data_IF_632440040495
#
_entry.id   IF_632440040495
#
_cell.length_a   1.000
_cell.length_b   1.000
_cell.length_c   1.000
_cell.angle_alpha   90.00
_cell.angle_beta   90.00
_cell.angle_gamma   90.00
#
_symmetry.space_group_name_H-M   'P 1'
#
loop_
_entity.id
_entity.type
_entity.pdbx_description
1 polymer ?
#
# COMPACT_ATOMS: atom_id res chain seq x y z
N UNK A 1 -21.00 12.67 0.11
CA UNK A 1 -19.22 13.46 0.10
C UNK A 1 -19.04 12.72 -1.48
N UNK A 2 -18.42 13.46 -2.70
CA UNK A 2 -18.19 13.24 -3.75
C UNK A 2 -16.84 13.10 -3.53
N UNK A 3 -16.18 11.79 -3.94
CA UNK A 3 -14.82 11.48 -4.24
C UNK A 3 -14.54 11.10 -5.34
N UNK A 4 -12.96 11.38 -5.89
CA UNK A 4 -12.23 11.09 -7.01
C UNK A 4 -11.16 10.01 -6.17
N UNK A 5 -10.91 9.01 -6.71
CA UNK A 5 -9.83 8.04 -6.15
C UNK A 5 -9.03 7.34 -7.26
N UNK A 6 -7.83 7.57 -7.39
CA UNK A 6 -7.10 6.81 -8.09
C UNK A 6 -5.01 6.83 -7.76
N UNK A 7 -4.65 6.68 -8.61
CA UNK A 7 -5.06 5.25 -9.74
C UNK A 7 -5.57 4.39 -9.04
N UNK A 8 -6.62 3.34 -9.60
CA UNK A 8 -7.38 1.87 -8.98
C UNK A 8 -8.23 1.30 -9.79
N UNK A 9 -7.41 -0.40 -10.14
CA UNK A 9 -8.45 -0.98 -10.93
C UNK A 9 -9.37 -1.61 -10.18
N UNK A 10 -10.66 -1.82 -10.53
CA UNK A 10 -12.02 -1.51 -9.25
C UNK A 10 -11.83 -3.57 -9.83
N UNK A 11 -11.39 -4.09 -10.96
CA UNK A 11 -11.52 -5.26 -10.91
C UNK A 11 -10.71 -5.79 -10.85
N UNK A 12 -9.44 -5.44 -10.25
CA UNK A 12 -7.94 -6.03 -10.37
C UNK A 12 -8.29 -7.15 -8.92
N UNK A 13 -7.75 -8.37 -8.80
CA UNK A 13 -8.17 -9.73 -7.91
C UNK A 13 -7.09 -9.36 -6.72
N UNK A 14 -7.02 -7.96 -6.18
CA UNK A 14 -6.03 -8.13 -5.13
C UNK A 14 -6.57 -6.57 -4.60
N UNK A 15 -5.80 -6.42 -3.29
CA UNK A 15 -6.07 -5.20 -2.58
C UNK A 15 -7.11 -3.87 -3.14
N UNK A 16 -6.22 -3.89 -4.39
CA UNK A 16 -6.30 -2.55 -4.88
C UNK A 16 -8.16 -2.37 -5.63
N UNK A 17 -8.89 -3.38 -5.83
CA UNK A 17 -10.01 -3.66 -6.15
C UNK A 17 -10.81 -3.97 -4.76
N UNK A 18 -10.05 -4.48 -3.73
CA UNK A 18 -10.91 -4.48 -2.36
C UNK A 18 -11.20 -2.79 -1.42
N UNK A 19 -9.88 -1.97 -1.77
CA UNK A 19 -9.93 -0.81 -1.53
C UNK A 19 -10.78 0.40 -2.18
N UNK A 20 -11.14 -0.29 -3.53
CA UNK A 20 -11.92 0.41 -4.06
C UNK A 20 -13.75 0.19 -3.57
N UNK A 21 -13.63 -1.38 -3.43
CA UNK A 21 -15.26 -1.61 -2.33
C UNK A 21 -15.08 -0.72 -1.22
N UNK A 22 -14.36 -0.47 -0.59
CA UNK A 22 -14.34 0.13 0.62
C UNK A 22 -15.10 1.67 0.45
N UNK A 23 -14.43 2.45 -0.52
CA UNK A 23 -15.08 3.74 -0.87
C UNK A 23 -16.84 3.18 -1.42
N UNK A 24 -17.44 2.44 -1.77
CA UNK A 24 -18.47 1.79 -2.45
C UNK A 24 -19.61 3.36 -1.28
N UNK A 25 -19.87 3.28 -0.45
CA UNK A 25 -20.75 3.68 0.83
C UNK A 25 -20.84 5.52 0.31
N UNK A 26 -19.56 5.72 -0.28
CA UNK A 26 -19.93 7.65 -1.13
C UNK A 26 -19.89 7.42 -2.34
N UNK A 27 -20.11 8.48 -3.17
CA UNK A 27 -20.61 8.73 -4.25
C UNK A 27 -19.41 9.05 -4.97
N UNK A 28 -18.92 8.00 -5.73
CA UNK A 28 -17.23 7.72 -5.89
C UNK A 28 -16.68 7.69 -7.82
N UNK A 29 -16.13 8.35 -8.13
CA UNK A 29 -15.67 8.17 -9.84
C UNK A 29 -14.03 7.57 -9.47
N UNK A 30 -13.54 7.26 -10.32
CA UNK A 30 -12.22 6.23 -10.01
C UNK A 30 -11.53 6.95 -11.25
N UNK A 31 -10.35 6.77 -11.20
CA UNK A 31 -9.22 7.15 -12.44
C UNK A 31 -8.13 6.17 -12.61
N UNK A 32 -7.89 5.18 -13.42
CA UNK A 32 -6.62 4.14 -13.65
C UNK A 32 -6.43 3.84 -15.57
N UNK A 33 -5.07 3.13 -15.47
CA UNK A 33 -5.62 2.83 -17.04
C UNK A 33 -6.08 1.99 -17.33
N UNK A 34 -6.75 1.00 -16.56
CA UNK A 34 -8.12 0.04 -16.71
C UNK A 34 -9.07 0.18 -16.03
N UNK A 35 -10.30 -0.38 -16.38
CA UNK A 35 -11.51 -0.70 -15.54
C UNK A 35 -12.01 0.51 -13.98
N UNK A 36 -11.74 1.75 -14.69
CA UNK A 36 -11.92 3.27 -13.94
C UNK A 36 -13.00 3.87 -14.60
N UNK A 37 -13.78 4.79 -13.89
CA UNK A 37 -14.77 5.65 -14.93
C UNK A 37 -14.13 6.33 -15.85
N UNK A 38 -13.03 7.09 -15.21
CA UNK A 38 -11.53 8.06 -15.78
C UNK A 38 -10.46 7.57 -16.51
N UNK A 39 -10.36 7.33 -17.79
CA UNK A 39 -9.19 7.29 -18.42
C UNK A 39 -7.89 7.80 -17.75
N UNK A 40 -6.92 6.99 -16.91
CA UNK A 40 -5.70 7.64 -16.74
C UNK A 40 -4.52 6.74 -17.33
N UNK A 41 -3.56 7.55 -18.22
CA UNK A 41 -2.35 7.14 -18.62
C UNK A 41 -1.36 8.36 -18.23
N UNK A 42 -0.01 7.82 -17.34
CA UNK A 42 0.50 8.45 -17.25
C UNK A 42 1.96 9.87 -18.08
N UNK A 43 1.62 8.61 -18.80
CA UNK A 43 2.41 9.52 -19.81
C UNK A 43 1.87 10.55 -21.19
N UNK A 44 0.90 10.49 -21.15
CA UNK A 44 -0.32 10.85 -21.88
C UNK A 44 -1.32 12.20 -21.15
N UNK A 45 -2.06 11.78 -20.09
CA UNK A 45 -2.84 12.73 -19.66
C UNK A 45 -2.45 14.03 -17.84
N UNK A 46 -2.91 14.74 -18.32
CA UNK A 46 -2.49 15.72 -16.98
C UNK A 46 -3.74 15.38 -16.07
N UNK A 47 -3.44 15.83 -14.85
CA UNK A 47 -4.61 16.01 -14.20
C UNK A 47 -5.45 16.96 -14.83
N UNK A 48 -5.39 17.24 -14.71
CA UNK A 48 -6.81 18.36 -15.45
C UNK A 48 -7.45 17.51 -16.79
N UNK A 49 -6.97 17.06 -17.34
CA UNK A 49 -7.38 15.70 -18.54
C UNK A 49 -8.33 14.80 -17.47
N UNK A 50 -7.90 14.34 -16.50
CA UNK A 50 -8.77 13.67 -15.86
C UNK A 50 -10.10 14.60 -15.15
N UNK A 51 -10.08 15.55 -14.92
CA UNK A 51 -10.89 16.08 -14.32
C UNK A 51 -11.76 16.73 -15.58
N UNK A 52 -11.82 16.53 -16.74
CA UNK A 52 -12.32 17.08 -17.85
C UNK A 52 -13.60 15.86 -18.61
N UNK A 53 -12.98 14.72 -18.10
CA UNK A 53 -13.49 13.82 -18.29
C UNK A 53 -14.61 13.05 -17.50
N UNK A 54 -14.84 13.79 -16.32
CA UNK A 54 -16.23 13.26 -15.20
C UNK A 54 -17.17 14.15 -15.83
N UNK A 55 -18.58 13.77 -15.54
CA UNK A 55 -19.49 14.12 -16.40
C UNK A 55 -19.63 15.90 -15.77
N UNK A 56 -20.71 16.78 -16.17
CA UNK A 56 -19.93 18.29 -16.02
C UNK A 56 -20.96 18.46 -14.88
N UNK A 57 -22.02 17.84 -14.08
CA UNK A 57 -22.45 17.81 -12.73
C UNK A 57 -21.89 17.20 -11.72
N UNK A 58 -20.75 16.70 -12.33
CA UNK A 58 -20.06 15.47 -10.85
C UNK A 58 -18.69 16.44 -10.31
N UNK A 59 -19.23 17.29 -9.54
CA UNK A 59 -17.24 17.85 -9.00
C UNK A 59 -17.48 17.50 -7.69
N UNK A 60 -15.68 16.93 -7.84
CA UNK A 60 -15.58 15.80 -6.04
C UNK A 60 -15.43 16.97 -5.07
N UNK A 61 -15.52 16.18 -4.11
CA UNK A 61 -15.35 17.31 -2.60
C UNK A 61 -13.63 16.89 -2.08
N UNK A 62 -12.95 15.57 -2.71
CA UNK A 62 -11.69 15.42 -2.53
C UNK A 62 -11.15 14.37 -3.51
N UNK A 63 -9.74 14.74 -3.54
CA UNK A 63 -9.29 13.74 -4.48
C UNK A 63 -8.02 12.67 -3.66
N UNK A 64 -8.20 11.38 -3.72
CA UNK A 64 -7.16 10.44 -3.15
C UNK A 64 -6.47 10.06 -4.48
N UNK A 65 -5.44 10.12 -4.06
CA UNK A 65 -4.11 9.46 -4.68
C UNK A 65 -3.34 8.55 -4.29
N UNK A 66 -3.84 7.23 -4.87
CA UNK A 66 -3.40 6.33 -4.27
C UNK A 66 -2.09 5.74 -4.61
N UNK A 67 -0.90 5.37 -3.71
CA UNK A 67 0.15 4.66 -3.94
C UNK A 67 1.42 5.44 -4.57
N UNK A 68 1.71 6.73 -4.14
CA UNK A 68 2.38 7.53 -5.05
C UNK A 68 3.74 6.73 -5.49
N UNK A 69 4.11 5.53 -4.89
CA UNK A 69 5.32 5.09 -4.29
C UNK A 69 5.76 3.94 -5.59
N UNK A 70 4.47 3.63 -6.37
CA UNK A 70 4.44 3.00 -7.73
C UNK A 70 3.55 3.88 -8.67
N UNK A 71 2.61 4.51 -8.69
CA UNK A 71 1.98 5.01 -9.21
C UNK A 71 2.25 6.72 -9.84
N UNK A 72 2.67 6.72 -11.06
CA UNK A 72 3.25 7.92 -11.89
C UNK A 72 2.12 9.08 -11.41
N UNK A 73 2.77 9.80 -10.86
CA UNK A 73 1.70 11.07 -10.47
C UNK A 73 1.43 11.98 -11.49
N UNK A 74 -0.02 12.44 -11.69
CA UNK A 74 -0.10 13.33 -13.12
C UNK A 74 0.14 14.78 -12.62
N UNK A 75 1.19 15.02 -13.84
CA UNK A 75 1.02 16.42 -13.69
C UNK A 75 -0.04 17.64 -13.38
N UNK A 76 0.36 18.46 -12.90
CA UNK A 76 -1.43 19.48 -12.40
C UNK A 76 -1.87 18.96 -11.33
N UNK A 77 -1.60 18.02 -10.28
CA UNK A 77 -2.29 17.55 -9.50
C UNK A 77 -2.00 18.59 -8.04
N UNK A 78 -0.53 19.10 -8.35
CA UNK A 78 -0.69 20.24 -7.11
C UNK A 78 -1.51 21.62 -7.48
N UNK A 79 -2.25 21.45 -8.90
CA UNK A 79 -3.22 22.84 -9.06
C UNK A 79 -4.35 22.10 -9.00
N UNK A 80 -4.61 20.91 -8.18
CA UNK A 80 -6.14 20.32 -8.47
C UNK A 80 -6.65 21.52 -7.49
N UNK A 81 -8.09 22.19 -7.99
CA UNK A 81 -8.94 22.73 -7.59
C UNK A 81 -9.53 22.64 -6.11
N UNK A 82 -9.74 20.37 -6.03
CA UNK A 82 -10.15 20.08 -4.89
C UNK A 82 -8.95 19.79 -3.76
N UNK A 83 -9.48 19.30 -2.14
CA UNK A 83 -7.99 18.90 -1.70
C UNK A 83 -7.41 17.36 -1.67
N UNK A 84 -6.19 17.02 -1.90
CA UNK A 84 -5.74 16.01 -2.48
C UNK A 84 -4.96 15.02 -1.47
N UNK A 85 -4.56 13.86 -1.60
CA UNK A 85 -4.75 13.24 0.02
C UNK A 85 -4.07 12.39 -0.70
N UNK A 86 -2.57 12.26 -0.41
CA UNK A 86 -1.66 11.04 -0.86
C UNK A 86 -1.59 9.84 0.14
N UNK A 87 -2.12 8.43 -0.43
CA UNK A 87 -1.87 7.67 0.15
C UNK A 87 -0.83 6.84 -0.27
N UNK A 88 0.35 6.50 1.26
CA UNK A 88 1.74 5.95 0.87
C UNK A 88 1.79 4.93 2.05
N UNK A 89 1.92 3.76 0.81
CA UNK A 89 1.48 2.25 1.40
C UNK A 89 3.12 1.72 1.66
N UNK A 90 3.73 2.04 0.93
CA UNK A 90 5.39 1.47 0.47
C UNK A 90 6.40 2.28 0.86
N UNK A 91 6.64 3.41 1.50
CA UNK A 91 7.05 4.77 1.82
C UNK A 91 8.84 3.55 2.00
N UNK A 92 9.06 2.64 2.30
CA UNK A 92 10.44 1.98 2.61
C UNK A 92 10.86 1.78 1.46
N UNK A 93 9.91 1.02 0.73
CA UNK A 93 10.66 0.83 -0.88
C UNK A 93 10.72 2.15 -2.08
N UNK A 94 9.63 2.85 -1.93
CA UNK A 94 9.32 4.05 -2.96
C UNK A 94 9.76 5.20 -2.51
N UNK A 95 10.89 5.12 -1.76
CA UNK A 95 11.44 6.29 -0.84
C UNK A 95 11.59 7.33 -2.24
N UNK A 96 12.52 6.69 -2.92
CA UNK A 96 13.33 7.78 -3.95
C UNK A 96 12.00 8.69 -4.82
N UNK A 97 10.74 7.75 -5.13
CA UNK A 97 9.38 8.18 -6.22
C UNK A 97 8.73 9.40 -5.02
N UNK A 98 8.30 8.98 -4.10
CA UNK A 98 7.63 9.94 -3.18
C UNK A 98 8.71 11.03 -2.26
N UNK A 99 9.92 11.09 -2.44
CA UNK A 99 10.30 11.92 -1.38
C UNK A 99 10.27 13.49 -1.96
N UNK A 100 10.30 13.10 -3.40
CA UNK A 100 10.03 14.73 -4.19
C UNK A 100 8.79 15.70 -4.08
N UNK A 101 7.98 14.15 -4.37
CA UNK A 101 6.42 14.89 -5.06
C UNK A 101 5.45 14.79 -3.81
N UNK A 102 5.69 14.61 -2.98
CA UNK A 102 4.58 14.61 -1.48
C UNK A 102 4.21 16.34 -1.42
N UNK A 103 5.22 16.98 -1.79
CA UNK A 103 4.40 18.51 -1.42
C UNK A 103 3.54 18.40 -2.91
N UNK A 104 3.41 17.46 -3.62
CA UNK A 104 1.89 18.02 -4.67
C UNK A 104 0.63 17.23 -3.55
N UNK A 105 0.23 17.34 -2.75
CA UNK A 105 -0.32 16.54 -1.90
C UNK A 105 -0.38 17.88 -0.67
N UNK A 106 -2.43 17.82 -0.05
CA UNK A 106 -2.56 18.84 0.82
C UNK A 106 -2.02 18.20 1.98
N UNK A 107 -2.26 16.71 1.99
CA UNK A 107 -2.26 15.50 3.21
C UNK A 107 -1.71 14.02 2.72
N UNK A 108 -0.60 13.78 3.67
CA UNK A 108 -0.30 12.55 3.23
C UNK A 108 -0.97 11.45 4.42
N UNK A 109 -1.45 10.43 4.30
CA UNK A 109 -1.87 9.55 5.22
C UNK A 109 -0.63 7.83 4.90
N UNK A 110 -0.16 7.66 5.80
CA UNK A 110 0.75 6.53 5.42
C UNK A 110 1.03 5.79 7.47
N UNK A 111 1.65 4.81 7.02
CA UNK A 111 1.75 4.20 8.68
C UNK A 111 2.74 4.89 9.39
N UNK A 112 2.61 4.11 11.09
CA UNK A 112 3.23 5.00 11.78
C UNK A 112 4.93 5.19 11.78
N UNK A 113 5.70 4.23 10.56
CA UNK A 113 6.99 4.46 10.48
C UNK A 113 6.91 5.62 9.73
N UNK A 114 6.14 5.58 8.48
CA UNK A 114 6.46 6.41 7.54
C UNK A 114 5.88 8.07 8.13
N UNK A 115 5.21 7.91 9.25
CA UNK A 115 5.07 9.48 9.85
C UNK A 115 5.85 10.11 10.57
N UNK A 116 6.70 9.00 11.05
CA UNK A 116 8.06 9.84 12.00
C UNK A 116 9.08 9.91 10.90
N UNK A 117 9.28 9.05 9.52
CA UNK A 117 10.00 9.33 8.70
C UNK A 117 9.82 10.84 7.88
N UNK A 118 9.06 11.27 7.30
CA UNK A 118 8.39 12.04 6.75
C UNK A 118 8.10 13.27 7.34
N UNK A 119 7.69 13.23 8.61
CA UNK A 119 8.36 14.39 9.34
C UNK A 119 9.59 14.83 9.62
N UNK A 120 10.45 13.97 9.97
CA UNK A 120 11.90 14.41 10.10
C UNK A 120 12.05 15.04 9.15
N UNK A 121 12.16 14.31 7.39
CA UNK A 121 12.55 14.67 6.19
C UNK A 121 11.60 16.44 6.33
N UNK A 122 10.68 16.75 6.79
CA UNK A 122 10.27 18.06 6.58
C UNK A 122 8.57 18.06 6.27
N UNK A 123 8.20 17.17 5.99
CA UNK A 123 6.89 16.93 5.29
C UNK A 123 5.61 17.37 6.78
N UNK A 124 5.07 18.77 6.78
CA UNK A 124 4.08 19.26 8.01
C UNK A 124 2.83 18.34 7.94
N UNK A 125 2.08 18.39 6.62
CA UNK A 125 1.44 17.45 6.88
C UNK A 125 0.84 16.15 6.46
N UNK A 126 1.37 15.23 7.51
CA UNK A 126 1.96 13.83 7.45
C UNK A 126 0.96 12.71 8.52
N UNK A 127 -0.25 12.30 8.32
CA UNK A 127 -1.06 11.66 9.62
C UNK A 127 -1.28 10.20 9.33
N UNK A 128 -1.27 8.97 10.57
CA UNK A 128 -1.30 7.87 10.52
C UNK A 128 -2.60 7.65 10.47
N UNK A 129 -2.83 6.52 9.22
CA UNK A 129 -4.55 5.46 9.69
C UNK A 129 -3.88 4.19 9.16
N UNK A 130 -5.01 3.44 9.33
CA UNK A 130 -5.04 2.24 8.58
C UNK A 130 -5.10 2.12 7.67
N UNK A 131 -3.85 1.72 6.64
CA UNK A 131 -3.95 2.06 5.50
C UNK A 131 -4.86 0.64 5.07
N UNK A 132 -4.52 -0.41 5.43
CA UNK A 132 -5.02 -2.12 5.48
C UNK A 132 -6.29 -2.52 6.13
N UNK A 133 -6.74 -3.08 5.36
CA UNK A 133 -7.87 -4.00 6.04
C UNK A 133 -8.39 -5.72 5.85
N UNK A 134 -9.51 -5.82 5.35
CA UNK A 134 -10.00 -6.78 4.46
C UNK A 134 -10.77 -6.18 3.83
N UNK A 135 -11.48 -7.55 2.58
CA UNK A 135 -12.58 -7.55 1.70
C UNK A 135 -13.67 -8.65 2.47
N UNK A 136 -14.75 -8.23 3.01
CA UNK A 136 -15.54 -9.01 4.18
C UNK A 136 -16.35 -10.28 2.42
N UNK A 137 -16.24 -10.25 1.42
CA UNK A 137 -16.99 -10.95 0.57
C UNK A 137 -15.80 -12.03 0.23
N UNK A 138 -14.84 -11.44 0.33
CA UNK A 138 -13.62 -12.84 0.63
C UNK A 138 -12.51 -13.25 1.10
N UNK A 139 -12.46 -12.57 2.22
CA UNK A 139 -12.11 -12.75 3.47
C UNK A 139 -12.78 -13.31 5.05
N UNK A 140 -13.54 -14.43 4.15
CA UNK A 140 -14.26 -14.63 5.20
C UNK A 140 -14.20 -16.67 5.86
N UNK A 141 -15.04 -16.33 7.22
CA UNK A 141 -15.59 -18.19 7.05
C UNK A 141 -15.86 -18.68 6.12
N UNK A 142 -15.59 -20.23 6.14
CA UNK A 142 -16.05 -20.76 5.05
C UNK A 142 -16.58 -21.92 5.94
N UNK A 143 -18.41 -22.25 5.80
CA UNK A 143 -18.77 -23.58 6.31
C UNK A 143 -17.66 -24.78 5.67
N UNK A 144 -17.40 -25.89 6.90
CA UNK A 144 -17.79 -26.80 6.36
C UNK A 144 -15.64 -27.55 5.64
N UNK A 145 -14.98 -26.11 5.87
CA UNK A 145 -13.67 -26.23 5.76
C UNK A 145 -13.08 -26.67 6.78
N UNK A 146 -12.46 -27.92 6.79
CA UNK A 146 -11.41 -28.22 7.59
C UNK A 146 -10.20 -27.80 7.89
N UNK A 147 -9.82 -27.39 9.01
CA UNK A 147 -8.23 -26.97 9.12
C UNK A 147 -7.35 -27.85 9.48
N UNK A 148 -6.91 -28.33 7.77
CA UNK A 148 -6.16 -29.00 7.58
C UNK A 148 -4.38 -28.85 7.85
N UNK A 149 -3.88 -27.67 7.89
CA UNK A 149 -2.38 -26.90 7.92
C UNK A 149 -2.55 -26.34 10.01
N UNK A 150 -1.33 -26.86 10.22
CA UNK A 150 -1.55 -26.55 11.46
C UNK A 150 -0.30 -24.95 11.63
N UNK A 151 0.11 -24.50 11.10
CA UNK A 151 1.06 -23.46 11.02
C UNK A 151 1.03 -22.99 9.14
N UNK A 152 1.08 -21.86 9.04
CA UNK A 152 0.58 -21.43 7.74
C UNK A 152 1.35 -19.81 7.96
N UNK A 153 2.06 -19.53 6.37
CA UNK A 153 2.51 -18.22 6.11
C UNK A 153 2.04 -18.37 4.45
N UNK A 154 1.75 -17.30 4.12
CA UNK A 154 1.27 -17.02 2.90
C UNK A 154 2.14 -15.01 2.58
N UNK A 155 3.09 -15.03 2.13
CA UNK A 155 3.32 -13.81 1.36
C UNK A 155 4.42 -14.04 0.84
N UNK A 156 5.17 -12.68 0.36
CA UNK A 156 6.37 -12.34 -0.72
C UNK A 156 7.26 -13.25 0.20
N UNK A 157 8.02 -13.97 -0.38
CA UNK A 157 9.37 -14.99 0.27
C UNK A 157 10.71 -13.92 -0.61
N UNK A 158 10.73 -12.80 -1.33
CA UNK A 158 11.82 -12.07 -1.46
C UNK A 158 12.89 -11.89 -1.05
N UNK A 159 13.95 -12.76 -0.64
CA UNK A 159 14.86 -12.12 0.20
C UNK A 159 15.36 -11.20 0.11
N UNK A 160 15.79 -10.36 -1.24
CA UNK A 160 15.79 -9.26 -1.09
C UNK A 160 15.18 -8.20 -0.39
N UNK A 161 13.86 -8.00 -0.62
CA UNK A 161 12.60 -6.93 0.09
C UNK A 161 12.53 -7.89 1.82
N UNK A 162 12.70 -9.01 2.04
CA UNK A 162 12.16 -9.76 3.26
C UNK A 162 13.08 -10.77 4.02
N UNK A 163 14.59 -9.77 3.98
CA UNK A 163 15.77 -10.12 4.39
C UNK A 163 15.39 -10.79 6.08
N UNK A 164 14.93 -9.61 6.75
CA UNK A 164 14.51 -10.27 8.19
C UNK A 164 13.03 -11.33 8.35
N UNK A 165 12.21 -11.57 7.45
CA UNK A 165 11.54 -12.53 7.45
C UNK A 165 11.94 -13.49 7.93
N UNK A 166 12.79 -13.94 6.53
CA UNK A 166 13.60 -15.49 6.23
C UNK A 166 14.12 -16.12 7.21
N UNK A 167 14.40 -15.46 8.52
CA UNK A 167 14.94 -16.02 9.82
C UNK A 167 13.59 -16.82 10.68
N UNK A 168 12.56 -16.01 10.68
CA UNK A 168 11.53 -16.50 11.25
C UNK A 168 11.12 -17.64 10.23
N UNK A 169 11.13 -17.80 9.17
CA UNK A 169 10.15 -18.85 7.88
C UNK A 169 11.20 -20.11 8.58
N UNK A 170 12.68 -19.64 8.36
CA UNK A 170 13.55 -20.89 8.70
C UNK A 170 13.05 -21.34 10.09
N UNK A 171 13.40 -20.88 10.86
CA UNK A 171 12.57 -21.51 12.17
C UNK A 171 11.00 -22.24 12.15
N UNK A 172 10.49 -21.25 11.49
CA UNK A 172 9.03 -22.27 11.85
C UNK A 172 8.95 -23.34 10.46
N UNK A 173 9.48 -23.38 9.44
CA UNK A 173 9.79 -24.38 8.55
C UNK A 173 10.43 -25.92 9.50
N UNK A 174 11.51 -25.86 9.92
CA UNK A 174 12.03 -26.80 11.24
C UNK A 174 10.66 -27.29 12.06
N UNK A 175 10.25 -26.96 12.23
CA UNK A 175 8.59 -27.39 13.04
C UNK A 175 8.06 -28.54 11.86
N UNK A 176 8.55 -28.53 10.67
CA UNK A 176 7.22 -29.61 9.57
C UNK A 176 8.13 -30.82 10.36
N UNK A 177 9.01 -31.67 10.80
CA UNK A 177 8.95 -33.06 10.99
C UNK A 177 7.51 -33.31 12.12
N UNK A 178 7.11 -32.36 12.86
CA UNK A 178 6.10 -33.03 13.99
C UNK A 178 4.70 -32.10 13.69
N UNK A 179 4.85 -31.10 12.27
CA UNK A 179 3.68 -30.24 12.05
C UNK A 179 3.44 -30.13 10.74
N UNK A 180 2.13 -29.83 10.41
CA UNK A 180 1.81 -29.28 8.90
C UNK A 180 2.13 -28.21 8.68
N UNK A 181 3.06 -27.66 8.34
CA UNK A 181 3.86 -26.74 8.13
C UNK A 181 3.19 -25.71 6.46
N UNK A 182 2.81 -24.95 6.13
CA UNK A 182 2.72 -24.07 4.93
C UNK A 182 3.31 -23.06 4.60
N UNK A 183 4.58 -22.90 4.31
CA UNK A 183 4.92 -21.54 3.95
C UNK A 183 4.66 -21.51 1.80
N UNK A 184 4.22 -20.15 1.32
CA UNK A 184 3.97 -20.06 0.18
C UNK A 184 3.78 -18.62 -0.23
N UNK A 185 3.92 -18.76 -1.54
CA UNK A 185 4.10 -17.01 -2.24
C UNK A 185 3.15 -16.90 -3.39
N UNK A 186 2.56 -16.19 -4.22
CA UNK A 186 1.65 -16.16 -5.50
C UNK A 186 0.41 -16.62 -5.07
N UNK A 187 -0.24 -16.57 -4.03
CA UNK A 187 -1.40 -17.21 -3.78
C UNK A 187 -2.39 -15.89 -3.39
N UNK A 188 -3.47 -15.64 -4.62
CA UNK A 188 -4.55 -14.62 -4.08
C UNK A 188 -5.66 -14.93 -4.39
N UNK A 189 -6.84 -14.19 -3.77
CA UNK A 189 -8.55 -13.94 -4.02
C UNK A 189 -9.06 -15.40 -3.11
N UNK A 190 -9.69 -16.21 -3.91
CA UNK A 190 -10.48 -17.31 -3.23
C UNK A 190 -9.53 -18.15 -2.64
N UNK A 191 -8.34 -19.06 -3.38
CA UNK A 191 -7.55 -19.69 -3.08
C UNK A 191 -6.90 -19.26 -1.58
N UNK A 192 -6.52 -18.23 -1.38
CA UNK A 192 -6.02 -17.67 -0.42
C UNK A 192 -6.82 -17.36 0.90
N UNK A 193 -7.95 -17.44 0.44
CA UNK A 193 -8.81 -16.85 1.81
C UNK A 193 -9.16 -18.50 2.01
N UNK A 194 -9.28 -19.50 1.44
CA UNK A 194 -9.56 -21.22 1.35
C UNK A 194 -8.19 -21.44 2.21
N UNK A 195 -7.07 -21.11 2.35
CA UNK A 195 -5.89 -21.69 2.27
C UNK A 195 -5.81 -21.18 3.86
N UNK A 196 -6.05 -19.96 4.45
CA UNK A 196 -5.98 -19.25 5.96
C UNK A 196 -7.47 -20.06 6.28
N UNK A 197 -8.42 -20.40 5.56
CA UNK A 197 -9.56 -20.79 6.65
C UNK A 197 -9.08 -22.48 6.54
N UNK A 198 -8.43 -22.83 6.47
CA UNK A 198 -7.75 -24.97 6.59
C UNK A 198 -6.63 -24.46 7.36
N UNK A 199 -5.87 -23.21 8.02
CA UNK A 199 -4.86 -22.88 8.73
C UNK A 199 -5.63 -22.42 10.33
N UNK A 200 -4.61 -23.58 11.16
CA UNK A 200 -4.91 -23.07 12.38
C UNK A 200 -4.15 -21.83 13.35
N UNK A 201 -3.09 -22.07 12.85
CA UNK A 201 -2.70 -20.94 13.03
C UNK A 201 -2.25 -20.38 11.62
N UNK A 202 -2.34 -18.80 11.83
CA UNK A 202 -1.15 -17.90 11.03
C UNK A 202 -0.86 -17.09 11.13
N UNK A 203 1.14 -17.56 10.65
CA UNK A 203 1.89 -16.61 10.88
C UNK A 203 2.18 -15.40 10.20
N UNK A 204 2.42 -14.47 10.72
CA UNK A 204 2.21 -12.98 10.28
C UNK A 204 4.01 -12.20 10.82
N UNK A 205 4.63 -11.72 9.89
CA UNK A 205 5.38 -10.58 10.61
C UNK A 205 5.46 -9.52 9.11
N UNK A 206 5.71 -8.28 9.96
CA UNK A 206 5.40 -6.70 8.96
C UNK A 206 6.55 -6.88 8.47
N UNK A 207 7.00 -5.65 7.41
CA UNK A 207 8.30 -5.15 7.50
C UNK A 207 8.72 -3.86 7.96
N UNK A 208 8.04 -2.98 8.28
CA UNK A 208 7.63 -2.00 9.19
C UNK A 208 7.54 -1.75 10.67
N UNK A 209 7.00 -2.62 10.74
CA UNK A 209 5.86 -2.62 12.00
C UNK A 209 4.04 -2.19 11.58
N UNK A 210 4.08 -2.68 10.38
CA UNK A 210 2.63 -1.81 10.48
C UNK A 210 1.59 -3.37 10.47
N UNK A 211 0.68 -2.71 10.37
CA UNK A 211 -0.85 -3.66 10.48
C UNK A 211 -0.87 -3.95 9.36
N UNK A 212 -0.01 -4.86 8.05
CA UNK A 212 -0.39 -5.34 6.77
C UNK A 212 -1.34 -6.40 7.06
N UNK A 213 -2.02 -6.30 5.33
CA UNK A 213 -3.06 -7.06 5.13
C UNK A 213 -3.55 -8.27 5.87
N UNK A 214 -2.32 -8.96 5.73
CA UNK A 214 -2.54 -10.84 6.24
C UNK A 214 -3.06 -10.36 7.76
N UNK A 215 -2.61 -9.32 8.50
CA UNK A 215 -3.11 -9.10 10.20
C UNK A 215 -4.65 -8.96 10.33
N UNK A 216 -5.21 -8.20 9.05
CA UNK A 216 -6.96 -8.30 9.04
C UNK A 216 -7.51 -9.87 8.39
N UNK A 217 -6.98 -9.72 7.36
CA UNK A 217 -7.58 -11.61 6.30
C UNK A 217 -7.73 -12.97 7.50
N UNK A 218 -6.12 -13.00 8.12
CA UNK A 218 -6.22 -14.46 8.84
C UNK A 218 -7.45 -14.24 10.05
N UNK A 219 -7.87 -13.53 10.58
CA UNK A 219 -8.70 -13.19 11.85
C UNK A 219 -10.02 -13.49 11.06
N UNK A 220 -9.91 -12.68 9.68
CA UNK A 220 -11.40 -12.42 9.17
C UNK A 220 -11.52 -14.19 8.70
N UNK A 221 -10.41 -14.55 8.38
CA UNK A 221 -11.06 -16.42 8.03
C UNK A 221 -10.89 -16.91 9.34
N UNK A 222 -10.82 -16.20 9.94
CA UNK A 222 -10.89 -17.99 11.41
C UNK A 222 -9.99 -18.32 11.84
N UNK A 223 -8.43 -17.67 11.36
CA UNK A 223 -7.16 -18.90 11.73
C UNK A 223 -6.72 -17.80 13.18
N UNK A 224 -6.12 -18.03 13.57
CA UNK A 224 -5.36 -17.61 15.25
C UNK A 224 -4.15 -16.78 14.14
N UNK A 225 -4.05 -15.45 14.34
CA UNK A 225 -3.00 -14.20 13.63
C UNK A 225 -1.92 -14.63 15.26
N UNK A 226 -0.70 -14.77 14.65
CA UNK A 226 0.78 -14.54 15.28
C UNK A 226 1.32 -13.63 14.73
N UNK A 227 1.54 -12.17 15.40
CA UNK A 227 2.49 -11.37 14.74
C UNK A 227 3.40 -10.90 15.77
N UNK A 228 4.44 -9.94 15.31
CA UNK A 228 5.55 -9.67 16.48
C UNK A 228 5.13 -9.17 17.54
N UNK A 229 5.53 -8.89 18.52
CA UNK A 229 5.13 -8.25 19.92
C UNK A 229 6.03 -6.69 19.55
N UNK A 230 6.95 -6.44 18.53
CA UNK A 230 7.23 -4.96 18.81
C UNK A 230 6.24 -4.33 17.85
N UNK A 231 5.59 -4.75 17.13
CA UNK A 231 4.47 -4.24 15.88
C UNK A 231 4.06 -3.14 16.51
N UNK A 232 4.35 -2.04 16.10
CA UNK A 232 3.55 -0.69 16.33
C UNK A 232 2.11 -0.12 16.56
N UNK A 233 1.44 -0.75 15.59
CA UNK A 233 0.05 -0.66 15.44
C UNK A 233 -0.67 -1.60 16.05
N UNK A 234 -0.63 -2.78 15.99
CA UNK A 234 -1.18 -4.18 16.30
C UNK A 234 -1.94 -3.68 18.10
N UNK A 235 -1.55 -2.94 18.62
CA UNK A 235 -2.51 -2.38 20.01
C UNK A 235 -3.79 -1.59 19.30
N UNK A 236 -3.63 -0.57 18.53
CA UNK A 236 -4.50 0.24 18.24
C UNK A 236 -5.76 -0.96 17.64
N UNK A 237 -5.30 -1.83 17.25
CA UNK A 237 -6.30 -3.02 16.99
C UNK A 237 -7.20 -3.88 17.81
N UNK A 238 -5.83 -4.84 18.22
CA UNK A 238 -5.84 -6.15 18.72
C UNK A 238 -5.02 -5.82 20.41
N UNK A 239 -5.87 -7.62 20.92
CA UNK A 239 -5.05 -7.05 22.51
C UNK A 239 -4.51 -8.84 22.36
N UNK A 240 -3.23 -8.93 23.21
CA UNK A 240 -2.47 -10.03 23.51
C UNK A 240 -3.12 -10.94 23.58
N UNK A 241 -3.51 -12.23 23.44
CA UNK A 241 -3.80 -13.70 23.84
C UNK A 241 -5.41 -13.15 23.99
N UNK A 242 -6.18 -12.42 23.70
CA UNK A 242 -7.22 -12.31 23.08
C UNK A 242 -7.85 -12.20 22.14
N UNK A 243 -7.35 -11.49 21.45
CA UNK A 243 -7.34 -11.54 19.93
C UNK A 243 -6.39 -11.69 18.84
N UNK A 244 -5.40 -11.97 19.26
CA UNK A 244 -4.35 -12.70 18.60
C UNK A 244 -3.61 -12.95 19.29
N UNK A 245 -1.95 -13.96 18.98
CA UNK A 245 -0.93 -13.99 19.89
C UNK A 245 0.36 -13.50 19.15
N UNK A 246 1.06 -12.81 20.22
CA UNK A 246 1.98 -11.50 19.99
C UNK A 246 3.23 -12.65 20.34
N UNK A 247 4.34 -12.62 19.53
CA UNK A 247 5.79 -13.45 19.58
C UNK A 247 6.79 -12.64 19.48
N UNK A 248 7.73 -12.79 20.02
CA UNK A 248 9.31 -12.07 20.17
C UNK A 248 10.41 -13.88 19.81
N UNK A 249 11.73 -13.04 19.45
CA UNK A 249 12.43 -13.97 19.37
C UNK A 249 12.73 -15.41 20.23
N UNK A 250 12.28 -14.91 21.14
CA UNK A 250 12.44 -16.15 22.59
C UNK A 250 11.45 -16.82 22.93
N UNK A 251 9.99 -16.54 22.05
CA UNK A 251 8.86 -17.35 22.48
C UNK A 251 8.37 -18.07 21.54
N UNK A 252 8.76 -17.25 20.19
CA UNK A 252 8.31 -18.00 19.31
C UNK A 252 7.67 -19.50 18.70
N UNK A 253 8.83 -20.55 18.89
CA UNK A 253 8.42 -21.93 19.05
C UNK A 253 7.70 -22.21 20.07
N UNK A 254 7.57 -22.18 21.51
CA UNK A 254 6.95 -22.57 22.77
C UNK A 254 5.43 -21.88 22.35
N UNK A 255 4.88 -20.38 22.02
CA UNK A 255 4.03 -20.34 21.45
C UNK A 255 3.22 -21.11 20.50
N UNK A 256 3.96 -20.94 19.65
CA UNK A 256 3.34 -22.43 18.49
C UNK A 256 2.80 -23.80 18.92
N UNK A 257 3.96 -24.23 19.50
CA UNK A 257 3.85 -25.48 20.14
C UNK A 257 2.65 -25.68 20.98
N UNK A 258 2.64 -24.65 21.94
CA UNK A 258 1.79 -24.38 23.44
C UNK A 258 -0.19 -24.15 22.54
N UNK A 259 -0.18 -23.23 21.37
CA UNK A 259 -1.52 -22.48 20.84
C UNK A 259 -1.90 -24.44 19.70
N UNK A 260 -0.93 -25.06 19.59
CA UNK A 260 -1.18 -26.22 18.42
C UNK A 260 -1.56 -27.43 20.05
N UNK A 261 -1.44 -27.65 20.85
CA UNK A 261 -1.80 -28.53 21.99
C UNK A 261 -2.55 -28.33 22.73
N UNK A 262 -3.70 -27.00 23.05
CA UNK A 262 -4.29 -26.06 23.62
C UNK A 262 -5.49 -25.37 22.53
N UNK A 263 -6.30 -26.84 22.32
CA UNK A 263 -7.39 -26.14 21.15
C UNK A 263 -8.15 -25.06 21.70
N UNK A 264 -8.96 -25.54 22.36
CA UNK A 264 -10.04 -24.92 23.54
C UNK A 264 -9.76 -23.30 23.48
N UNK A 265 -8.54 -22.93 24.00
CA UNK A 265 -8.07 -21.70 24.29
C UNK A 265 -7.63 -21.30 22.82
N UNK A 266 -6.73 -21.56 22.08
CA UNK A 266 -6.59 -21.67 20.47
C UNK A 266 -8.24 -20.77 19.78
N UNK A 267 -9.03 -21.77 20.19
CA UNK A 267 -10.25 -21.34 19.09
C UNK A 267 -10.97 -20.24 20.03
N UNK A 268 -11.03 -20.03 20.79
CA UNK A 268 -11.65 -18.59 21.67
C UNK A 268 -10.85 -17.92 21.24
N UNK A 269 -9.79 -17.54 21.63
CA UNK A 269 -8.76 -16.46 20.94
C UNK A 269 -8.82 -15.88 19.27
N UNK A 270 -9.28 -16.98 18.63
CA UNK A 270 -9.52 -17.48 17.03
C UNK A 270 -10.93 -17.02 16.66
N UNK A 271 -11.92 -17.24 17.90
CA UNK A 271 -13.06 -16.34 17.92
C UNK A 271 -13.15 -15.17 18.15
N UNK A 272 -13.07 -14.23 19.31
CA UNK A 272 -12.98 -13.11 19.53
C UNK A 272 -11.75 -12.49 18.63
N UNK A 273 -10.31 -12.73 18.40
CA UNK A 273 -9.99 -12.12 16.96
C UNK A 273 -11.07 -12.18 15.82
N UNK A 274 -11.71 -13.16 15.53
CA UNK A 274 -12.91 -12.74 13.99
C UNK A 274 -13.72 -11.81 14.08
N UNK A 275 -14.34 -11.66 15.77
CA UNK A 275 -14.91 -10.69 16.03
C UNK A 275 -15.08 -9.70 15.71
N UNK A 276 -13.62 -9.23 16.60
CA UNK A 276 -12.80 -7.92 16.37
C UNK A 276 -12.17 -7.07 15.03
N UNK A 277 -12.08 -8.27 14.36
CA UNK A 277 -11.35 -8.06 12.98
C UNK A 277 -12.79 -6.97 11.99
N UNK A 278 -13.82 -7.41 12.42
CA UNK A 278 -15.37 -6.82 11.45
C UNK A 278 -15.29 -5.65 11.63
N UNK A 279 -14.64 -5.09 12.28
CA UNK A 279 -14.51 -3.39 12.85
C UNK A 279 -13.45 -3.36 11.97
N UNK A 280 -12.77 -3.55 10.97
CA UNK A 280 -11.63 -2.97 10.41
C UNK A 280 -11.73 -3.59 8.43
N UNK A 281 -12.82 -4.09 8.24
CA UNK A 281 -12.97 -4.01 6.90
C UNK A 281 -12.60 -2.93 6.08
N UNK A 282 -12.00 -2.91 4.75
CA UNK A 282 -11.77 -1.66 4.01
C UNK A 282 -12.97 -0.08 4.66
N UNK A 283 -14.07 -0.81 4.16
CA UNK A 283 -15.29 0.04 4.53
C UNK A 283 -15.03 1.41 5.42
N UNK A 284 -14.88 0.35 6.72
CA UNK A 284 -14.70 0.89 7.92
C UNK A 284 -13.58 1.61 8.35
N UNK A 285 -12.15 1.41 7.26
CA UNK A 285 -11.19 2.06 7.20
C UNK A 285 -10.74 3.38 6.63
N UNK A 286 -11.85 3.19 5.65
CA UNK A 286 -11.96 4.19 4.59
C UNK A 286 -13.15 5.62 5.00
N UNK A 287 -14.09 4.85 6.40
CA UNK A 287 -14.87 5.71 7.22
C UNK A 287 -14.31 6.18 8.27
N UNK A 288 -13.10 5.65 9.00
CA UNK A 288 -11.94 6.52 9.61
C UNK A 288 -11.41 7.33 9.03
N UNK A 289 -10.50 7.07 7.79
CA UNK A 289 -9.84 8.12 7.00
C UNK A 289 -10.61 9.09 7.04
N UNK A 290 -11.74 9.55 6.26
CA UNK A 290 -12.90 10.30 6.07
C UNK A 290 -13.28 11.14 7.27
N UNK A 291 -13.46 10.29 8.40
CA UNK A 291 -13.96 10.96 9.88
C UNK A 291 -12.38 11.46 9.56
N UNK A 292 -10.98 11.32 10.08
CA UNK A 292 -10.00 12.24 10.36
C UNK A 292 -10.14 12.96 9.76
N UNK A 293 -9.99 13.34 8.22
CA UNK A 293 -9.87 14.60 7.31
C UNK A 293 -10.81 15.44 7.64
N UNK A 294 -11.73 14.98 8.35
CA UNK A 294 -13.08 16.28 8.90
C UNK A 294 -12.38 16.49 10.48
N UNK A 295 -11.97 16.09 11.08
CA UNK A 295 -11.47 16.45 12.43
C UNK A 295 -10.15 17.63 11.50
N UNK A 296 -9.36 17.27 10.73
CA UNK A 296 -8.25 17.86 10.25
C UNK A 296 -9.44 19.24 9.66
N UNK A 297 -10.34 19.60 9.26
CA UNK A 297 -11.02 20.51 8.30
C UNK A 297 -10.67 20.70 6.97
N UNK A 298 -10.82 19.70 6.40
CA UNK A 298 -10.57 19.18 5.10
C UNK A 298 -11.23 20.76 4.37
N UNK A 299 -11.91 21.26 4.46
CA UNK A 299 -12.89 23.09 3.93
C UNK A 299 -11.51 24.06 4.13
N UNK A 300 -10.58 23.93 5.22
CA UNK A 300 -10.04 25.05 5.73
C UNK A 300 -8.44 24.81 5.15
N UNK A 301 -8.77 23.99 4.03
CA UNK A 301 -6.77 24.27 3.72
C UNK A 301 -6.76 24.44 2.78
N UNK A 302 -5.65 25.46 2.91
CA UNK A 302 -5.67 26.65 1.73
C UNK A 302 -5.21 25.78 0.55
N UNK A 303 -5.35 25.63 0.03
CA UNK A 303 -5.23 24.54 -1.87
C UNK A 303 -4.06 24.92 -2.56
N UNK A 304 -4.42 26.24 -2.77
CA UNK A 304 -3.15 27.10 -3.04
C UNK A 304 -1.65 27.34 -2.38
N UNK A 305 -1.69 26.48 -0.94
CA UNK A 305 -0.03 26.47 -0.52
C UNK A 305 1.04 25.14 -0.59
N UNK A 306 0.45 24.21 -1.95
CA UNK A 306 1.03 22.82 -1.95
C UNK A 306 2.72 23.29 -1.88
N UNK A 307 3.40 22.66 -0.80
CA UNK A 307 4.75 22.85 -1.36
C UNK A 307 5.35 22.96 -2.95
N UNK A 308 4.86 21.92 -3.60
CA UNK A 308 5.69 21.51 -4.87
C UNK A 308 5.67 22.52 -5.77
N UNK A 309 4.67 23.65 -5.74
CA UNK A 309 4.20 25.11 -6.10
C UNK A 309 4.89 26.04 -6.17
N UNK A 310 5.61 25.93 -4.40
CA UNK A 310 6.95 27.10 -4.69
C UNK A 310 8.03 26.61 -5.25
N UNK A 311 8.50 25.84 -5.50
CA UNK A 311 9.42 24.77 -6.02
C UNK A 311 9.29 25.98 -7.70
N UNK A 312 11.01 26.11 -7.92
CA UNK A 312 11.15 26.82 -9.29
C UNK A 312 10.84 25.72 -10.06
N UNK A 313 10.47 26.18 -11.57
CA UNK A 313 9.98 25.47 -12.51
C UNK A 313 10.71 24.06 -13.09
N UNK A 314 12.24 24.55 -13.55
CA UNK A 314 13.36 23.15 -13.51
C UNK A 314 13.22 22.72 -12.63
N UNK A 315 13.13 22.92 -10.99
CA UNK A 315 12.64 21.86 -9.98
C UNK A 315 11.92 20.87 -9.89
N UNK A 316 10.49 21.74 -10.39
CA UNK A 316 9.09 21.02 -10.74
C UNK A 316 9.94 20.05 -11.76
N UNK A 317 9.94 20.11 -12.46
CA UNK A 317 10.05 19.23 -13.89
C UNK A 317 11.22 18.24 -13.49
N UNK A 318 12.37 18.47 -12.60
CA UNK A 318 13.29 17.44 -12.03
C UNK A 318 12.71 16.67 -11.10
N UNK A 319 11.91 16.87 -10.19
CA UNK A 319 11.29 16.34 -9.49
C UNK A 319 10.05 15.36 -9.69
N UNK A 320 9.46 15.40 -11.11
CA UNK A 320 8.67 14.82 -11.77
C UNK A 320 9.65 13.64 -12.41
N UNK A 321 10.38 13.69 -12.99
CA UNK A 321 10.87 13.05 -13.65
C UNK A 321 11.52 12.00 -12.71
N UNK A 322 12.17 12.16 -11.60
CA UNK A 322 12.49 11.52 -10.76
C UNK A 322 11.56 10.62 -10.42
N UNK A 323 10.18 11.24 -10.12
CA UNK A 323 9.11 10.39 -9.19
C UNK A 323 9.04 9.43 -10.48
N UNK A 324 8.62 9.76 -11.79
CA UNK A 324 8.88 8.96 -12.97
C UNK A 324 9.35 7.49 -13.41
N UNK A 325 11.05 7.78 -12.91
CA UNK A 325 11.68 7.10 -13.16
C UNK A 325 11.93 5.98 -11.75
N UNK A 326 11.51 6.43 -10.72
CA UNK A 326 11.37 5.58 -9.21
C UNK A 326 10.25 5.03 -8.92
N UNK A 327 9.06 5.79 -9.47
CA UNK A 327 7.82 5.08 -9.25
C UNK A 327 8.27 3.41 -11.00
N UNK A 328 6.70 2.89 -11.20
CA UNK A 328 6.75 1.39 -11.76
C UNK A 328 7.71 1.83 -13.43
N UNK A 329 8.76 1.14 -13.27
CA UNK A 329 9.79 1.51 -14.87
C UNK A 329 8.87 0.77 -16.04
N UNK A 330 8.08 1.75 -16.48
CA UNK A 330 7.28 0.97 -18.04
C UNK A 330 8.20 1.96 -19.14
N UNK A 331 7.99 1.88 -20.18
CA UNK A 331 8.24 2.87 -21.13
C UNK A 331 7.76 3.81 -21.43
N UNK A 332 6.72 4.22 -20.87
CA UNK A 332 5.81 5.47 -20.50
C UNK A 332 6.04 6.24 -19.23
N UNK A 333 6.68 5.89 -18.39
CA UNK A 333 6.94 5.92 -17.42
C UNK A 333 8.96 6.70 -17.30
N UNK A 334 9.51 6.25 -18.39
CA UNK A 334 10.66 6.47 -18.40
C UNK A 334 10.48 7.68 -19.63
N UNK A 335 9.06 7.46 -21.10
CA UNK A 335 9.00 9.03 -21.74
C UNK A 335 8.60 10.28 -20.76
N UNK A 336 8.27 9.94 -19.73
CA UNK A 336 7.58 11.31 -18.88
C UNK A 336 8.72 12.05 -18.37
N UNK A 337 9.86 10.49 -17.90
CA UNK A 337 11.04 11.22 -16.83
C UNK A 337 11.87 11.66 -18.01
N UNK A 338 12.07 11.52 -19.29
CA UNK A 338 13.03 12.28 -20.77
C UNK A 338 12.59 13.64 -20.64
N UNK A 339 11.23 13.53 -20.63
CA UNK A 339 10.50 14.93 -21.08
C UNK A 339 10.33 15.79 -20.44
N UNK A 340 10.06 15.57 -19.00
CA UNK A 340 10.71 16.43 -18.30
C UNK A 340 12.31 17.06 -17.52
N UNK A 341 12.98 15.56 -17.85
CA UNK A 341 14.41 16.09 -17.69
C UNK A 341 14.95 17.31 -18.82
N UNK A 342 14.20 17.08 -20.62
CA UNK A 342 14.42 17.81 -21.28
C UNK A 342 13.75 19.55 -21.32
N UNK A 343 12.72 19.10 -20.64
CA UNK A 343 11.72 20.88 -20.25
C UNK A 343 12.95 21.82 -19.26
N UNK A 344 13.66 20.49 -17.82
CA UNK A 344 14.55 21.35 -16.83
C UNK A 344 15.55 21.47 -17.21
N UNK A 345 16.30 21.24 -18.44
CA UNK A 345 17.55 21.19 -19.44
C UNK A 345 17.14 22.96 -20.04
N UNK A 346 15.98 22.88 -20.45
CA UNK A 346 15.74 23.81 -21.72
C UNK A 346 15.86 24.94 -20.49
N UNK A 347 15.44 25.26 -19.06
CA UNK A 347 15.43 26.58 -18.46
C UNK A 347 16.87 26.26 -17.68
N UNK A 348 18.08 25.38 -17.51
CA UNK A 348 19.16 25.41 -16.76
C UNK A 348 19.94 24.18 -17.55
N UNK A 349 20.42 24.52 -18.99
CA UNK A 349 21.26 23.79 -19.92
C UNK A 349 22.20 23.07 -18.92
N UNK A 350 23.12 23.74 -18.20
CA UNK A 350 24.25 23.36 -17.69
C UNK A 350 24.09 22.67 -15.97
N UNK A 351 22.80 22.61 -15.54
CA UNK A 351 22.64 21.29 -14.66
C UNK A 351 23.29 20.32 -14.66
N UNK A 352 23.80 19.50 -13.66
CA UNK A 352 24.89 18.37 -13.57
C UNK A 352 24.09 17.42 -13.12
N UNK A 353 22.83 17.90 -12.21
CA UNK A 353 21.91 16.79 -12.07
C UNK A 353 20.94 16.11 -13.01
N UNK A 354 20.64 17.17 -13.48
CA UNK A 354 20.01 16.98 -15.17
C UNK A 354 20.46 16.58 -16.00
N UNK A 355 21.77 16.49 -16.35
CA UNK A 355 22.28 15.80 -17.17
C UNK A 355 22.78 14.75 -16.74
N UNK A 356 23.28 14.21 -15.94
CA UNK A 356 23.18 13.27 -14.97
C UNK A 356 21.86 11.99 -14.81
N UNK A 357 20.55 12.78 -14.52
CA UNK A 357 19.59 12.05 -14.80
C UNK A 357 18.97 11.78 -16.34
N UNK A 358 19.40 12.46 -17.11
CA UNK A 358 19.61 12.00 -18.34
C UNK A 358 20.21 11.21 -19.11
N UNK A 359 21.36 10.83 -18.72
CA UNK A 359 21.97 9.67 -19.17
C UNK A 359 21.34 8.15 -18.13
N UNK A 360 21.12 8.50 -16.98
CA UNK A 360 20.90 7.20 -16.52
C UNK A 360 19.71 6.75 -16.94
N UNK A 361 18.37 7.46 -17.38
CA UNK A 361 17.07 7.32 -18.00
C UNK A 361 17.43 7.18 -19.42
N UNK A 362 18.62 7.18 -20.23
CA UNK A 362 18.64 6.57 -21.72
C UNK A 362 19.52 5.36 -21.32
N UNK A 363 20.29 5.24 -20.25
CA UNK A 363 20.81 3.92 -20.24
C UNK A 363 20.16 3.00 -20.15
N UNK A 364 19.70 3.29 -19.01
CA UNK A 364 18.25 2.51 -18.66
C UNK A 364 17.39 1.47 -19.19
N UNK A 365 16.83 3.32 -20.16
CA UNK A 365 16.14 2.24 -21.22
C UNK A 365 17.25 2.13 -22.86
N UNK A 366 17.99 1.73 -23.07
CA UNK A 366 19.21 1.02 -23.77
C UNK A 366 18.73 -0.44 -23.45
N UNK A 367 19.05 -0.50 -21.63
CA UNK A 367 19.30 -1.99 -21.19
C UNK A 367 17.63 -2.36 -21.68
N UNK A 368 16.95 -1.91 -21.02
CA UNK A 368 15.62 -2.55 -21.16
C UNK A 368 15.06 -2.95 -22.35
N UNK A 369 15.50 -2.34 -23.62
CA UNK A 369 15.62 -2.66 -25.20
C UNK A 369 16.40 -4.02 -25.44
N UNK A 370 17.55 -4.42 -24.80
CA UNK A 370 18.37 -5.26 -24.74
C UNK A 370 17.99 -6.50 -24.06
N UNK A 371 17.59 -6.67 -22.67
CA UNK A 371 16.74 -7.53 -21.99
C UNK A 371 15.94 -7.45 -21.35
N UNK A 372 15.10 -7.99 -21.31
CA UNK A 372 13.47 -8.54 -21.06
C UNK A 372 13.79 -8.97 -19.65
N UNK A 373 14.42 -9.04 -18.74
CA UNK A 373 15.02 -9.80 -17.31
C UNK A 373 14.81 -8.64 -16.74
N UNK A 374 15.74 -7.27 -17.23
CA UNK A 374 15.46 -6.24 -16.63
C UNK A 374 14.63 -5.27 -15.99
N UNK A 375 13.11 -5.21 -16.56
CA UNK A 375 12.07 -4.89 -16.08
C UNK A 375 11.13 -5.94 -14.72
N UNK A 376 11.16 -6.81 -15.33
CA UNK A 376 10.81 -7.75 -14.40
C UNK A 376 11.07 -7.88 -13.03
N UNK A 377 12.46 -7.71 -12.82
CA UNK A 377 13.11 -7.20 -11.21
C UNK A 377 12.56 -6.82 -10.15
N UNK A 378 11.55 -5.33 -10.81
CA UNK A 378 11.21 -4.18 -9.74
C UNK A 378 9.65 -4.71 -9.60
N UNK A 379 9.10 -5.32 -10.57
CA UNK A 379 7.68 -5.66 -11.11
C UNK A 379 6.93 -6.92 -10.19
N UNK A 380 8.20 -7.25 -9.45
CA UNK A 380 7.89 -8.52 -8.51
C UNK A 380 7.98 -7.92 -6.93
N UNK A 381 8.27 -7.04 -6.53
CA UNK A 381 9.07 -6.25 -4.78
C UNK A 381 7.54 -6.34 -4.80
#
# INVERSE_FOLDING_TARGET
MRILIGPIDKEHPTYYGYIFKGFQCYDVKSFAEKNADVTYRYDQVTFQDILNQLPDDWIPDVVFFWDPAYQGVPPGIEESPYPTIGMICDWNLGFDAIGRITGCFDILFTDIGGVDILNRLGFENVEHCGLYGFDPDTHRRIDGVEKIYDITFVGNLNHEVQRERAKWLKRIARLSDRYKVKIVSGVYGDEYAKMLNQSKITFNRSIRGEMNMRAYEAPACGSLLFLEEENKEVRDCFTDRIHCVLYNDQNLEELLEYYLSHDEERQEITKKGHEKVQEYSYSNQIKRIIGRLKEIGLENIKRQNRQFLSLEAHQQHKNRAVQAFHSVVTDGNLDVAKRELDNAQAIIPEDPEILNNQGVVLATRAFSLKDVRFAHRRLRL
#
